data_IF_197792592663
#
_entry.id   IF_197792592663
#
_cell.length_a   1.000
_cell.length_b   1.000
_cell.length_c   1.000
_cell.angle_alpha   90.00
_cell.angle_beta   90.00
_cell.angle_gamma   90.00
#
_symmetry.space_group_name_H-M   'P 1'
#
loop_
_entity.id
_entity.type
_entity.pdbx_description
1 polymer ?
#
# COMPACT_ATOMS: atom_id res chain seq x y z
N UNK A 1 -0.83 -10.53 22.03
CA UNK A 1 -1.76 -9.62 21.82
C UNK A 1 -2.80 -9.66 22.37
N UNK A 2 -3.72 -8.97 22.85
CA UNK A 2 -5.01 -9.33 23.47
C UNK A 2 -6.27 -8.35 22.80
N UNK A 3 -5.88 -7.30 21.92
CA UNK A 3 -6.51 -5.72 21.78
C UNK A 3 -5.73 -5.33 20.16
N UNK A 4 -6.40 -5.22 18.95
CA UNK A 4 -5.70 -4.72 17.81
C UNK A 4 -7.05 -3.55 17.56
N UNK A 5 -6.39 -2.29 17.48
CA UNK A 5 -7.65 -1.64 16.80
C UNK A 5 -7.25 -1.11 15.45
N UNK A 6 -8.25 -1.30 14.08
CA UNK A 6 -7.94 -1.45 12.98
C UNK A 6 -8.85 0.27 12.83
N UNK A 7 -8.07 1.20 12.25
CA UNK A 7 -8.82 2.30 11.87
C UNK A 7 -8.66 2.24 10.45
N UNK A 8 -9.67 2.27 10.11
CA UNK A 8 -10.24 2.08 8.46
C UNK A 8 -10.04 0.50 8.33
N UNK A 9 -11.84 0.04 8.35
CA UNK A 9 -12.00 -0.92 8.17
C UNK A 9 -12.27 -1.51 6.66
N UNK A 10 -11.78 -1.32 5.81
CA UNK A 10 -11.28 -2.01 4.25
C UNK A 10 -10.95 -3.06 4.21
N UNK A 11 -10.79 -3.36 2.43
CA UNK A 11 -9.80 -4.48 1.81
C UNK A 11 -9.03 -4.79 2.85
N UNK A 12 -8.09 -4.09 3.04
CA UNK A 12 -6.80 -4.40 3.63
C UNK A 12 -6.96 -4.75 5.27
N UNK A 13 -7.57 -3.23 6.14
CA UNK A 13 -7.34 -3.81 7.48
C UNK A 13 -8.35 -5.04 7.79
N UNK A 14 -9.54 -5.09 6.74
CA UNK A 14 -10.71 -5.89 6.90
C UNK A 14 -9.78 -7.20 6.93
N UNK A 15 -9.11 -7.66 5.94
CA UNK A 15 -8.24 -8.80 5.33
C UNK A 15 -7.24 -9.01 6.54
N UNK A 16 -6.84 -8.03 7.46
CA UNK A 16 -5.61 -8.36 8.40
C UNK A 16 -6.52 -8.47 9.59
N UNK A 17 -7.20 -7.81 10.21
CA UNK A 17 -8.48 -8.95 11.21
C UNK A 17 -8.96 -9.90 10.36
N UNK A 18 -9.32 -10.47 9.43
CA UNK A 18 -9.78 -12.15 9.12
C UNK A 18 -8.68 -12.74 9.45
N UNK A 19 -7.20 -12.50 9.07
CA UNK A 19 -6.09 -12.91 8.90
C UNK A 19 -5.74 -13.74 10.74
N UNK A 20 -5.63 -12.53 11.46
CA UNK A 20 -5.12 -12.41 12.48
C UNK A 20 -6.13 -13.19 13.61
N UNK A 21 -7.65 -12.76 13.02
CA UNK A 21 -8.81 -14.47 13.94
C UNK A 21 -8.61 -15.35 13.53
N UNK A 22 -8.07 -15.91 12.34
CA UNK A 22 -8.01 -17.53 11.97
C UNK A 22 -6.26 -17.77 12.69
N UNK A 23 -5.67 -17.09 12.97
CA UNK A 23 -4.23 -17.56 13.37
C UNK A 23 -4.49 -17.25 15.28
N UNK A 24 -5.04 -16.57 15.78
CA UNK A 24 -5.41 -16.18 17.43
C UNK A 24 -6.70 -15.56 17.66
N UNK A 25 -7.46 -16.72 17.59
CA UNK A 25 -8.87 -15.88 17.91
C UNK A 25 -9.33 -15.48 18.94
N UNK A 26 -8.44 -15.61 20.22
CA UNK A 26 -8.89 -14.87 21.31
C UNK A 26 -7.73 -13.17 21.08
N UNK A 27 -7.68 -13.00 20.37
CA UNK A 27 -7.08 -11.62 19.92
C UNK A 27 -8.60 -10.83 19.30
N UNK A 28 -8.70 -9.63 20.09
CA UNK A 28 -10.06 -8.71 20.48
C UNK A 28 -9.73 -7.35 19.04
N UNK A 29 -10.20 -8.11 18.12
CA UNK A 29 -10.34 -7.13 16.81
C UNK A 29 -11.33 -6.21 17.09
N UNK A 30 -11.27 -5.04 17.41
CA UNK A 30 -11.82 -3.55 17.38
C UNK A 30 -11.70 -2.56 16.43
N UNK A 31 -12.55 -1.98 15.66
CA UNK A 31 -12.84 -1.14 14.67
C UNK A 31 -12.63 0.07 14.72
N UNK A 32 -12.29 1.01 13.94
CA UNK A 32 -12.64 2.91 14.15
C UNK A 32 -13.35 2.83 12.69
N UNK A 33 -13.98 3.30 12.08
CA UNK A 33 -14.61 4.51 10.99
C UNK A 33 -15.27 5.59 11.64
N UNK A 34 -15.06 6.73 11.12
CA UNK A 34 -15.92 8.24 11.30
C UNK A 34 -17.56 7.68 11.16
N UNK A 35 -17.66 6.77 10.47
CA UNK A 35 -18.93 6.42 9.86
C UNK A 35 -19.07 4.62 10.51
N UNK A 36 -20.34 4.54 10.97
CA UNK A 36 -20.61 3.12 11.48
C UNK A 36 -21.31 2.38 10.28
N UNK A 37 -21.47 2.52 9.33
CA UNK A 37 -22.00 1.87 8.09
C UNK A 37 -21.41 0.81 7.62
N UNK A 38 -19.81 0.58 7.20
CA UNK A 38 -19.18 0.31 7.22
C UNK A 38 -18.20 -0.99 8.24
N UNK A 39 -18.51 -0.50 9.73
CA UNK A 39 -18.17 -0.90 10.72
C UNK A 39 -19.43 -2.30 10.84
N UNK A 40 -20.57 -1.61 11.17
CA UNK A 40 -21.88 -2.59 10.90
C UNK A 40 -21.72 -3.96 10.12
N UNK A 41 -21.22 -3.74 8.94
CA UNK A 41 -20.84 -4.65 7.72
C UNK A 41 -19.63 -5.45 8.48
N UNK A 42 -18.60 -5.00 8.63
CA UNK A 42 -17.29 -5.43 9.77
C UNK A 42 -17.91 -6.50 10.45
N UNK A 43 -18.92 -6.30 11.50
CA UNK A 43 -19.06 -6.91 12.65
C UNK A 43 -20.11 -8.19 12.20
N UNK A 44 -20.83 -7.70 11.68
CA UNK A 44 -22.05 -8.73 10.58
C UNK A 44 -21.41 -9.80 10.29
N UNK A 45 -20.06 -9.86 9.33
CA UNK A 45 -19.53 -10.64 8.50
C UNK A 45 -18.40 -11.33 9.26
N UNK A 46 -18.33 -10.98 10.57
CA UNK A 46 -17.27 -11.61 11.74
C UNK A 46 -15.55 -11.08 11.62
N UNK A 47 -15.36 -9.97 10.73
CA UNK A 47 -14.46 -9.70 11.19
C UNK A 47 -13.94 -8.78 12.17
N UNK A 48 -14.97 -8.06 12.71
CA UNK A 48 -14.54 -7.57 13.88
C UNK A 48 -15.22 -7.96 14.94
N UNK A 49 -14.79 -8.18 16.54
CA UNK A 49 -15.21 -8.48 17.51
C UNK A 49 -16.39 -7.07 18.03
N UNK A 50 -15.95 -5.79 17.96
CA UNK A 50 -16.61 -4.65 17.80
C UNK A 50 -16.50 -3.51 17.29
N UNK A 51 -17.17 -2.69 17.40
CA UNK A 51 -16.80 -1.48 16.64
C UNK A 51 -16.75 -0.27 17.97
N UNK A 52 -16.66 0.99 16.67
CA UNK A 52 -16.66 1.95 17.54
C UNK A 52 -16.71 3.43 16.65
N UNK A 53 -17.50 4.18 17.03
CA UNK A 53 -17.03 5.98 16.11
C UNK A 53 -16.58 6.44 17.00
N UNK A 54 -16.43 6.12 18.26
CA UNK A 54 -15.24 7.29 19.15
C UNK A 54 -14.08 6.69 18.92
N UNK A 55 -13.11 7.82 18.51
CA UNK A 55 -11.72 7.17 18.11
C UNK A 55 -11.21 7.05 19.68
N UNK A 56 -11.39 7.55 20.91
CA UNK A 56 -10.78 7.33 22.20
C UNK A 56 -11.52 5.50 22.76
N UNK A 57 -12.47 5.27 22.91
CA UNK A 57 -12.98 4.38 23.02
C UNK A 57 -12.34 2.82 22.10
N UNK A 58 -12.15 3.21 20.67
CA UNK A 58 -11.65 2.39 19.71
C UNK A 58 -10.32 2.20 20.34
N UNK A 59 -9.70 3.09 20.23
CA UNK A 59 -7.75 2.91 20.92
C UNK A 59 -7.11 2.63 22.12
N UNK A 60 -8.46 2.81 23.04
CA UNK A 60 -7.98 2.42 24.57
C UNK A 60 -7.56 1.17 24.62
N UNK A 61 -7.00 1.05 25.88
CA UNK A 61 -6.44 -0.27 26.19
C UNK A 61 -5.79 -0.91 24.68
N UNK A 62 -6.03 -0.86 23.57
CA UNK A 62 -5.23 -1.41 22.41
C UNK A 62 -3.69 -1.60 22.81
N UNK A 63 -3.22 -2.95 21.85
CA UNK A 63 -1.97 -3.25 22.25
C UNK A 63 -1.04 -3.05 21.30
N UNK A 64 -2.03 -3.33 19.53
CA UNK A 64 -1.95 -2.64 18.44
C UNK A 64 -2.83 -1.71 17.90
N UNK A 65 -2.52 -0.57 17.35
CA UNK A 65 -3.32 0.06 16.14
C UNK A 65 -2.93 0.19 15.03
N UNK A 66 -3.48 -0.08 14.18
CA UNK A 66 -2.92 -0.27 13.08
C UNK A 66 -4.19 0.53 11.88
N UNK A 67 -3.05 1.88 11.31
CA UNK A 67 -3.64 2.51 10.56
C UNK A 67 -3.86 2.44 8.71
N UNK A 68 -5.30 1.51 8.30
CA UNK A 68 -5.51 0.86 7.24
C UNK A 68 -6.90 2.02 6.31
N UNK A 69 -6.22 3.36 6.64
CA UNK A 69 -6.77 4.78 5.95
C UNK A 69 -5.66 5.11 4.60
N UNK A 70 -6.66 5.56 3.65
CA UNK A 70 -5.53 6.37 2.76
C UNK A 70 -4.80 7.26 3.35
N UNK A 71 -3.29 7.43 3.03
CA UNK A 71 -2.28 7.90 3.39
C UNK A 71 -2.14 9.38 3.68
N UNK A 72 -3.53 10.55 2.91
CA UNK A 72 -3.39 11.79 3.35
C UNK A 72 -4.21 11.92 4.90
N UNK A 73 -4.53 10.81 5.20
CA UNK A 73 -5.54 10.72 6.53
C UNK A 73 -3.95 10.59 7.55
N UNK A 74 -3.65 10.12 7.81
CA UNK A 74 -2.52 10.04 8.35
C UNK A 74 -1.81 10.89 9.62
N UNK A 75 -1.75 11.99 9.39
CA UNK A 75 -1.61 13.60 10.31
C UNK A 75 -2.87 13.36 11.35
N UNK A 76 -3.94 13.74 10.99
CA UNK A 76 -5.10 14.12 11.41
C UNK A 76 -5.71 12.54 12.72
N UNK A 77 -4.89 11.42 12.13
CA UNK A 77 -5.37 9.98 12.93
C UNK A 77 -4.80 9.60 13.50
N UNK A 78 -3.34 10.73 13.72
CA UNK A 78 -2.44 10.73 15.12
C UNK A 78 -2.37 11.36 15.91
N UNK A 79 -2.66 12.72 15.33
CA UNK A 79 -3.48 13.90 16.21
C UNK A 79 -4.90 13.37 17.59
N UNK A 80 -5.22 13.06 16.33
CA UNK A 80 -6.62 12.20 17.24
C UNK A 80 -6.76 11.01 18.22
N UNK A 81 -5.64 10.67 17.53
CA UNK A 81 -5.22 8.91 18.42
C UNK A 81 -4.32 9.29 19.54
N UNK A 82 -3.36 10.50 19.27
CA UNK A 82 -2.33 10.39 20.52
C UNK A 82 -2.24 10.65 21.71
N UNK A 83 -3.55 11.50 22.38
CA UNK A 83 -4.01 11.99 23.82
C UNK A 83 -4.80 10.30 24.44
N UNK A 84 -4.78 9.05 23.94
CA UNK A 84 -5.87 7.97 24.28
C UNK A 84 -4.52 6.64 23.86
N UNK A 85 -3.50 6.52 23.35
CA UNK A 85 -2.44 5.89 23.62
C UNK A 85 -1.76 5.40 24.55
N UNK A 86 -2.09 4.05 25.11
CA UNK A 86 -1.06 3.79 26.28
C UNK A 86 0.42 3.48 26.24
N UNK A 87 0.91 3.55 27.32
CA UNK A 87 2.57 3.22 27.12
C UNK A 87 3.06 2.06 26.88
N UNK A 88 2.35 1.40 25.91
CA UNK A 88 2.63 0.22 25.38
C UNK A 88 2.00 -0.31 24.15
N UNK A 89 1.27 0.99 24.02
CA UNK A 89 0.77 0.42 22.42
C UNK A 89 1.38 0.90 21.31
N UNK A 90 1.57 0.01 20.79
CA UNK A 90 2.61 0.30 18.99
C UNK A 90 1.40 0.02 18.47
N UNK A 91 1.91 1.30 17.07
CA UNK A 91 1.42 1.86 16.05
C UNK A 91 2.11 1.35 15.02
N UNK A 92 0.89 0.96 14.10
CA UNK A 92 1.66 0.58 12.71
C UNK A 92 0.37 0.49 11.83
N UNK A 93 1.11 0.80 10.46
CA UNK A 93 -0.02 1.07 8.93
C UNK A 93 0.42 0.11 7.86
N UNK A 94 -0.65 0.35 6.89
CA UNK A 94 -0.46 -0.30 6.13
C UNK A 94 -0.43 0.55 4.52
N UNK A 95 0.02 1.72 4.65
CA UNK A 95 0.35 2.72 3.49
C UNK A 95 1.04 2.49 2.57
N UNK A 96 0.69 2.87 1.38
CA UNK A 96 1.41 2.61 -0.19
C UNK A 96 2.78 3.83 0.09
N UNK A 97 2.98 4.63 0.76
CA UNK A 97 3.77 5.33 1.15
C UNK A 97 4.89 5.69 2.39
N UNK A 98 5.82 6.19 2.86
CA UNK A 98 6.67 5.70 4.14
C UNK A 98 7.09 7.16 4.91
N UNK A 99 7.59 7.95 3.88
CA UNK A 99 7.77 9.16 4.18
C UNK A 99 7.30 10.09 4.52
N UNK A 100 5.61 10.21 4.22
CA UNK A 100 5.01 11.23 4.55
C UNK A 100 4.47 10.73 5.79
N UNK A 101 3.83 9.07 6.65
CA UNK A 101 3.87 9.07 7.28
C UNK A 101 4.97 9.51 8.63
N UNK A 102 5.93 9.09 8.61
CA UNK A 102 7.09 10.02 8.91
C UNK A 102 6.95 10.85 9.15
N UNK A 103 7.30 11.90 8.17
CA UNK A 103 6.89 13.69 8.33
C UNK A 103 5.92 13.44 8.94
N UNK A 104 4.67 13.49 9.03
CA UNK A 104 3.08 13.30 10.09
C UNK A 104 3.54 12.99 11.63
N UNK A 105 3.98 11.42 11.56
CA UNK A 105 4.41 11.64 13.01
C UNK A 105 5.14 12.41 13.94
N UNK A 106 6.45 13.02 12.71
CA UNK A 106 7.38 13.84 13.53
C UNK A 106 6.77 15.04 13.89
N UNK A 107 5.78 15.70 12.80
CA UNK A 107 5.01 16.76 13.05
C UNK A 107 4.04 16.52 14.46
N UNK A 108 3.33 15.19 14.41
CA UNK A 108 2.21 15.38 15.73
C UNK A 108 3.17 15.27 16.89
N UNK A 109 4.18 14.16 16.75
CA UNK A 109 4.68 13.95 18.03
C UNK A 109 5.80 15.00 18.62
N UNK A 110 6.44 15.88 17.96
CA UNK A 110 7.37 16.49 17.49
C UNK A 110 8.70 16.29 17.52
N UNK A 111 8.97 14.71 17.15
CA UNK A 111 9.85 13.98 16.74
C UNK A 111 9.49 12.57 16.33
N UNK A 112 10.04 11.58 15.57
CA UNK A 112 9.76 10.35 14.96
C UNK A 112 9.32 9.20 16.63
N UNK A 113 8.11 8.66 16.78
CA UNK A 113 7.47 8.02 18.41
C UNK A 113 8.38 6.51 17.75
N UNK A 114 9.14 5.69 19.09
CA UNK A 114 9.69 5.10 18.83
C UNK A 114 8.85 3.47 18.93
N UNK A 115 7.77 4.04 18.97
CA UNK A 115 6.34 2.75 19.53
C UNK A 115 5.66 3.02 17.88
N UNK A 116 6.17 3.81 16.75
CA UNK A 116 5.52 3.91 15.84
C UNK A 116 6.54 2.91 14.62
N UNK A 117 5.47 2.03 14.06
CA UNK A 117 6.82 1.00 12.67
C UNK A 117 5.66 0.87 11.63
N UNK A 118 6.51 1.78 10.89
CA UNK A 118 5.59 1.62 9.72
C UNK A 118 5.70 0.34 8.77
N UNK A 119 4.83 0.36 8.09
CA UNK A 119 4.60 -1.20 7.43
C UNK A 119 3.85 -0.90 6.26
N UNK A 120 4.18 -1.74 4.82
CA UNK A 120 3.51 -2.17 3.64
C UNK A 120 3.04 -3.39 3.22
N UNK A 121 2.15 -3.79 3.40
CA UNK A 121 2.05 -5.08 2.70
C UNK A 121 1.90 -4.74 1.03
N UNK A 122 2.29 -5.61 0.14
CA UNK A 122 2.40 -5.66 -1.08
C UNK A 122 1.22 -6.63 -1.77
N UNK A 123 0.13 -6.40 -1.40
CA UNK A 123 -0.83 -7.19 -1.40
C UNK A 123 -2.31 -6.09 -1.84
N UNK A 124 -3.29 -6.73 -2.67
CA UNK A 124 -4.56 -5.80 -2.98
C UNK A 124 -5.18 -6.75 -4.12
N UNK A 125 -6.24 -6.26 -4.07
CA UNK A 125 -7.33 -6.41 -5.13
C UNK A 125 -7.64 -4.84 -5.90
N UNK A 126 -8.57 -5.03 -6.68
CA UNK A 126 -9.01 -3.56 -7.45
C UNK A 126 -10.41 -3.07 -6.94
N UNK A 127 -10.83 -4.16 -6.01
CA UNK A 127 -12.35 -3.93 -5.39
C UNK A 127 -11.93 -3.40 -3.97
N UNK A 128 -13.11 -2.58 -3.56
CA UNK A 128 -12.46 -1.77 -2.25
C UNK A 128 -13.49 -2.35 -1.52
N UNK A 129 -13.56 -2.10 -0.31
CA UNK A 129 -14.66 -2.15 0.84
C UNK A 129 -14.62 -4.13 1.77
N UNK A 130 -14.65 -4.07 2.77
CA UNK A 130 -14.69 -5.02 4.03
C UNK A 130 -15.36 -6.54 3.15
N UNK A 131 -16.01 -6.17 2.23
CA UNK A 131 -16.98 -7.51 1.78
C UNK A 131 -15.85 -8.19 0.90
N UNK A 132 -15.24 -7.68 0.18
CA UNK A 132 -14.15 -8.34 -0.27
C UNK A 132 -12.32 -8.56 0.45
N UNK A 133 -13.02 -8.72 1.73
CA UNK A 133 -11.44 -8.81 2.69
C UNK A 133 -11.49 -10.35 2.50
N UNK A 134 -9.83 -11.17 2.77
CA UNK A 134 -9.39 -12.20 2.32
C UNK A 134 -8.46 -12.27 3.45
N UNK A 135 -9.11 -13.40 4.16
CA UNK A 135 -7.70 -13.95 5.69
C UNK A 135 -6.35 -14.48 4.84
N UNK A 136 -6.65 -14.95 3.51
CA UNK A 136 -5.79 -15.34 2.92
C UNK A 136 -4.90 -14.15 1.99
N UNK A 137 -4.97 -12.88 1.70
CA UNK A 137 -4.84 -11.85 1.40
C UNK A 137 -3.26 -11.95 0.74
N UNK A 138 -2.58 -11.87 2.19
CA UNK A 138 -1.27 -11.66 2.95
C UNK A 138 -0.26 -12.86 2.58
N UNK A 139 -0.87 -14.17 2.23
CA UNK A 139 -0.49 -15.14 2.59
C UNK A 139 1.08 -15.63 1.91
N UNK A 140 2.04 -15.45 1.60
CA UNK A 140 3.18 -15.88 0.56
C UNK A 140 3.65 -14.12 0.23
N UNK A 141 2.69 -13.14 0.60
CA UNK A 141 2.97 -11.75 0.00
C UNK A 141 4.17 -11.15 0.88
N UNK A 142 4.73 -10.55 0.21
CA UNK A 142 5.64 -9.16 0.79
C UNK A 142 5.32 -8.15 1.79
N UNK A 143 5.63 -7.92 3.07
CA UNK A 143 5.35 -6.90 3.32
C UNK A 143 6.76 -6.49 4.05
N UNK A 144 7.10 -5.15 3.29
CA UNK A 144 8.37 -3.97 3.68
C UNK A 144 7.88 -3.27 5.29
N UNK A 145 8.72 -3.85 5.76
CA UNK A 145 8.71 -2.85 7.35
C UNK A 145 9.80 -1.76 7.25
N UNK A 146 9.30 -0.31 7.86
CA UNK A 146 10.69 0.28 7.65
C UNK A 146 10.86 1.26 8.94
N UNK A 147 11.58 0.78 9.83
CA UNK A 147 11.37 1.01 11.03
C UNK A 147 12.96 2.01 11.21
N UNK A 148 12.32 3.37 11.37
CA UNK A 148 13.54 4.30 12.11
C UNK A 148 14.41 3.68 13.29
N UNK A 149 15.59 4.81 12.81
CA UNK A 149 16.80 3.97 14.11
C UNK A 149 16.43 4.20 15.24
N UNK A 150 15.90 5.32 15.79
CA UNK A 150 15.16 4.89 17.10
C UNK A 150 14.01 4.31 17.86
N UNK A 151 13.44 3.40 16.51
CA UNK A 151 12.39 2.35 16.70
C UNK A 151 12.60 1.81 17.65
N UNK A 152 11.67 1.19 18.86
CA UNK A 152 11.82 0.45 19.72
C UNK A 152 11.55 -1.12 19.22
N UNK A 153 12.63 -2.24 19.59
CA UNK A 153 13.14 -3.75 19.27
C UNK A 153 11.64 -4.31 19.21
N UNK A 154 11.15 -4.20 20.72
CA UNK A 154 10.06 -4.53 20.85
C UNK A 154 8.85 -4.52 20.44
N UNK A 155 8.40 -3.35 19.96
CA UNK A 155 7.86 -3.29 18.96
C UNK A 155 7.85 -3.44 17.37
N UNK A 156 9.24 -3.53 16.75
CA UNK A 156 9.22 -3.59 15.84
C UNK A 156 9.06 -5.13 15.66
N UNK A 157 9.68 -6.01 16.92
CA UNK A 157 9.60 -7.26 16.82
C UNK A 157 8.35 -8.19 16.81
N UNK A 158 7.21 -7.04 17.20
CA UNK A 158 5.98 -7.10 17.48
C UNK A 158 5.26 -7.04 16.32
N UNK A 159 5.62 -6.23 15.30
CA UNK A 159 5.11 -5.82 13.65
C UNK A 159 5.29 -6.84 13.04
N UNK A 160 6.63 -7.59 13.22
CA UNK A 160 7.39 -8.06 12.04
C UNK A 160 6.17 -9.39 12.67
N UNK A 161 6.41 -10.11 13.77
CA UNK A 161 5.36 -11.36 14.21
C UNK A 161 4.14 -11.43 13.87
N UNK A 162 3.74 -10.11 13.80
CA UNK A 162 2.01 -9.86 13.52
C UNK A 162 2.15 -10.83 11.94
N UNK A 163 2.98 -10.02 11.18
CA UNK A 163 2.86 -10.02 9.40
C UNK A 163 3.28 -11.71 9.14
N UNK A 164 4.46 -11.76 9.96
CA UNK A 164 5.02 -13.70 9.70
C UNK A 164 3.71 -14.65 10.03
N UNK A 165 3.32 -14.69 11.11
CA UNK A 165 2.14 -15.30 12.01
C UNK A 165 0.90 -15.74 10.66
N UNK A 166 0.98 -14.39 9.93
CA UNK A 166 -0.59 -14.57 9.36
C UNK A 166 0.07 -14.73 7.60
N UNK A 167 1.26 -14.77 7.87
CA UNK A 167 2.08 -15.99 6.41
C UNK A 167 2.41 -15.10 5.15
N UNK A 168 2.89 -14.26 6.18
CA UNK A 168 3.67 -13.08 5.22
C UNK A 168 4.98 -13.31 5.07
N UNK A 169 5.85 -12.97 4.14
CA UNK A 169 6.91 -12.70 3.92
C UNK A 169 7.22 -11.19 4.42
N UNK A 170 8.36 -10.84 5.61
CA UNK A 170 8.67 -9.51 5.35
C UNK A 170 10.05 -9.01 5.47
N UNK A 171 10.21 -7.98 4.92
CA UNK A 171 11.08 -7.32 4.04
C UNK A 171 11.70 -6.18 5.43
N UNK A 172 12.52 -5.73 5.45
CA UNK A 172 13.45 -4.73 6.56
C UNK A 172 13.87 -4.08 5.49
N UNK A 173 13.74 -2.60 5.17
CA UNK A 173 14.31 -1.61 4.74
C UNK A 173 14.40 -0.26 5.07
N UNK A 174 14.76 0.52 4.79
CA UNK A 174 14.51 2.52 5.06
C UNK A 174 13.28 3.03 4.50
N UNK A 175 12.75 3.59 4.83
CA UNK A 175 11.28 4.32 4.04
C UNK A 175 12.22 5.19 2.96
N UNK A 176 13.17 5.96 2.61
CA UNK A 176 13.62 6.27 1.73
C UNK A 176 13.84 5.15 0.27
N UNK A 177 14.14 3.96 1.02
CA UNK A 177 14.59 3.31 0.23
C UNK A 177 12.65 2.36 -0.59
N UNK A 178 12.39 2.15 0.48
CA UNK A 178 11.13 1.98 0.04
C UNK A 178 9.83 3.12 -0.88
N UNK A 179 10.23 4.06 -0.90
CA UNK A 179 9.58 4.70 -1.58
C UNK A 179 10.03 5.18 -3.10
N UNK A 180 11.20 4.80 -2.98
CA UNK A 180 12.23 4.41 -4.46
C UNK A 180 11.63 3.60 -4.90
N UNK A 181 11.61 2.51 -4.43
CA UNK A 181 11.72 0.75 -5.08
C UNK A 181 10.51 0.91 -5.61
N UNK A 182 9.24 1.10 -4.73
CA UNK A 182 7.78 1.41 -4.99
C UNK A 182 7.48 2.16 -6.02
N UNK A 183 8.31 3.91 -6.05
CA UNK A 183 8.02 4.51 -6.99
C UNK A 183 8.27 3.64 -8.35
N UNK A 184 9.11 3.30 -8.19
CA UNK A 184 9.48 2.72 -9.84
C UNK A 184 9.06 1.37 -10.40
N UNK A 185 8.84 0.70 -8.98
CA UNK A 185 8.10 -0.87 -9.51
C UNK A 185 6.52 -1.28 -9.39
N UNK A 186 5.35 0.22 -9.08
CA UNK A 186 4.56 0.02 -8.31
C UNK A 186 3.75 1.65 -9.23
N UNK A 187 4.61 2.62 -8.85
CA UNK A 187 4.09 3.77 -8.95
C UNK A 187 3.68 4.13 -10.26
N UNK A 188 4.92 4.00 -11.08
CA UNK A 188 5.31 4.73 -12.31
C UNK A 188 4.44 3.40 -13.29
N UNK A 189 4.26 2.31 -12.95
CA UNK A 189 3.48 1.51 -13.98
C UNK A 189 2.13 1.87 -13.85
N UNK A 190 1.37 2.28 -12.55
CA UNK A 190 0.23 2.41 -12.54
C UNK A 190 -0.14 4.00 -13.10
N UNK A 191 0.91 5.26 -13.43
CA UNK A 191 0.57 6.26 -13.56
C UNK A 191 0.73 5.78 -15.24
N UNK A 192 1.77 5.05 -15.74
CA UNK A 192 1.16 5.23 -17.20
C UNK A 192 0.13 4.29 -17.67
N UNK A 193 -0.25 3.45 -16.77
CA UNK A 193 -1.71 2.69 -17.44
C UNK A 193 -2.75 4.07 -17.01
N UNK A 194 -3.14 4.48 -16.46
CA UNK A 194 -3.87 6.06 -16.15
C UNK A 194 -3.85 6.56 -17.23
N UNK A 195 -2.57 6.99 -17.70
CA UNK A 195 -2.02 8.01 -18.75
C UNK A 195 -2.35 7.82 -19.76
N UNK A 196 -2.29 6.21 -20.35
CA UNK A 196 -2.47 5.34 -21.64
C UNK A 196 -3.47 5.44 -21.85
N UNK A 197 -4.66 5.15 -20.46
CA UNK A 197 -5.67 4.92 -20.71
C UNK A 197 -6.54 6.27 -21.42
N UNK A 198 -6.47 6.96 -20.74
CA UNK A 198 -6.38 8.76 -21.10
C UNK A 198 -5.89 9.22 -22.52
N UNK A 199 -5.02 8.55 -22.86
CA UNK A 199 -4.40 9.31 -23.98
C UNK A 199 -4.90 9.00 -25.08
N UNK A 200 -5.53 7.77 -25.24
CA UNK A 200 -6.14 7.23 -25.89
C UNK A 200 -7.58 8.04 -26.48
N UNK A 201 -8.23 7.76 -25.35
CA UNK A 201 -9.61 8.41 -25.11
C UNK A 201 -9.34 9.74 -25.25
N UNK A 202 -8.72 10.51 -25.59
CA UNK A 202 -8.50 11.70 -26.48
C UNK A 202 -8.23 12.05 -27.53
N UNK A 203 -7.36 10.78 -27.65
CA UNK A 203 -7.12 10.84 -29.53
C UNK A 203 -8.04 10.49 -30.36
N UNK A 204 -9.11 8.98 -29.82
CA UNK A 204 -9.89 8.43 -30.10
C UNK A 204 -10.74 7.64 -29.40
N UNK A 205 -12.25 7.90 -29.50
CA UNK A 205 -13.10 7.03 -28.42
C UNK A 205 -13.12 5.92 -28.86
N UNK A 206 -13.20 5.25 -30.46
CA UNK A 206 -13.55 3.95 -30.87
C UNK A 206 -12.05 3.08 -30.88
N UNK A 207 -11.26 3.81 -30.20
CA UNK A 207 -9.86 2.96 -29.92
C UNK A 207 -10.04 1.62 -29.24
N UNK A 208 -11.10 1.80 -28.90
CA UNK A 208 -11.05 0.62 -28.09
C UNK A 208 -11.97 -0.71 -28.44
N UNK A 209 -12.46 -0.27 -29.15
CA UNK A 209 -13.46 -1.31 -30.24
C UNK A 209 -12.62 -2.15 -30.98
N UNK A 210 -11.08 -2.07 -31.10
CA UNK A 210 -10.17 -2.44 -31.75
C UNK A 210 -9.11 -3.04 -30.26
N UNK A 211 -8.97 -2.60 -29.16
CA UNK A 211 -8.27 -3.41 -27.89
C UNK A 211 -8.28 -4.71 -28.01
N UNK A 212 -7.23 -5.49 -27.76
CA UNK A 212 -7.25 -6.68 -27.83
C UNK A 212 -6.51 -7.30 -26.14
N UNK A 213 -5.95 -8.40 -25.92
CA UNK A 213 -5.52 -9.15 -25.27
C UNK A 213 -4.72 -7.90 -24.24
N UNK A 214 -3.42 -8.14 -25.46
CA UNK A 214 -2.25 -7.10 -24.52
C UNK A 214 -2.88 -5.79 -23.93
N UNK A 215 -3.35 -4.62 -24.84
CA UNK A 215 -4.10 -3.89 -23.83
C UNK A 215 -4.49 -3.87 -22.57
N UNK A 216 -5.71 -5.18 -22.90
CA UNK A 216 -6.55 -5.21 -21.47
C UNK A 216 -5.41 -5.91 -20.31
N UNK A 217 -4.58 -6.12 -20.68
CA UNK A 217 -3.85 -6.94 -19.38
C UNK A 217 -2.93 -5.64 -19.32
N UNK A 218 -2.21 -4.52 -20.10
CA UNK A 218 -1.58 -3.52 -19.32
C UNK A 218 -2.70 -2.42 -18.79
N UNK A 219 -3.38 -2.34 -19.41
CA UNK A 219 -4.22 -1.31 -18.78
C UNK A 219 -5.13 -1.82 -17.50
N UNK A 220 -5.18 -2.92 -16.90
CA UNK A 220 -6.34 -3.85 -15.84
C UNK A 220 -5.70 -2.77 -14.86
N UNK A 221 -4.56 -2.45 -14.23
CA UNK A 221 -4.41 -1.48 -13.35
C UNK A 221 -4.82 -0.22 -13.12
N UNK A 222 -5.39 0.65 -14.35
CA UNK A 222 -6.27 1.58 -14.95
C UNK A 222 -7.14 1.53 -13.77
N UNK A 223 -7.74 0.19 -13.74
CA UNK A 223 -9.46 -0.05 -12.91
C UNK A 223 -9.17 0.33 -11.53
N UNK A 224 -8.13 0.77 -10.79
CA UNK A 224 -8.03 1.28 -9.22
C UNK A 224 -8.63 2.15 -9.10
N UNK A 225 -8.82 2.45 -7.73
CA UNK A 225 -9.16 3.44 -7.24
C UNK A 225 -8.74 4.54 -7.28
N UNK A 226 -9.13 5.77 -7.73
CA UNK A 226 -8.06 7.20 -8.34
C UNK A 226 -8.00 8.32 -7.10
N UNK A 227 -8.76 7.99 -6.29
CA UNK A 227 -8.68 8.83 -5.32
C UNK A 227 -7.09 8.33 -4.55
N UNK A 228 -7.02 6.65 -3.96
CA UNK A 228 -6.32 6.46 -3.79
C UNK A 228 -4.60 6.65 -4.10
N UNK A 229 -5.02 6.12 -5.40
CA UNK A 229 -3.61 6.60 -6.41
C UNK A 229 -3.21 7.99 -6.72
N UNK A 230 -4.41 8.80 -6.74
CA UNK A 230 -4.17 10.77 -6.29
C UNK A 230 -3.29 10.73 -5.04
N UNK A 231 -4.02 10.27 -4.14
CA UNK A 231 -3.06 10.66 -2.88
C UNK A 231 -1.65 9.98 -2.55
N UNK A 232 -1.51 8.44 -3.62
CA UNK A 232 0.19 8.05 -3.49
C UNK A 232 0.81 8.77 -4.21
N UNK A 233 0.20 9.51 -5.18
CA UNK A 233 0.75 10.21 -6.42
C UNK A 233 1.65 11.24 -5.68
N UNK A 234 0.62 12.88 -4.79
CA UNK A 234 0.76 13.38 -4.15
C UNK A 234 2.36 13.40 -2.85
N UNK A 235 1.90 12.11 -2.44
CA UNK A 235 2.50 11.51 -1.33
C UNK A 235 4.08 10.89 -1.08
N UNK A 236 3.87 10.75 -3.10
CA UNK A 236 5.77 10.16 -3.36
C UNK A 236 6.14 10.46 -4.64
N UNK A 237 5.65 12.20 -4.77
CA UNK A 237 5.78 13.09 -5.92
C UNK A 237 7.03 13.42 -6.40
N UNK A 238 8.24 13.10 -5.99
CA UNK A 238 9.77 13.12 -5.79
C UNK A 238 10.02 12.39 -6.78
N UNK A 239 9.79 11.05 -6.17
CA UNK A 239 10.60 9.59 -7.03
C UNK A 239 9.24 9.03 -7.84
N UNK A 240 8.29 9.56 -8.04
CA UNK A 240 7.18 9.23 -9.11
C UNK A 240 7.72 10.36 -10.12
N UNK A 241 7.88 11.49 -10.25
CA UNK A 241 8.42 12.88 -11.37
C UNK A 241 9.82 12.39 -12.00
N UNK A 242 10.48 12.18 -10.77
CA UNK A 242 11.72 11.55 -11.58
C UNK A 242 11.84 10.00 -12.14
N UNK A 243 11.08 9.32 -11.84
CA UNK A 243 11.40 7.89 -12.51
C UNK A 243 10.06 8.52 -14.38
N UNK A 244 9.50 9.61 -14.39
CA UNK A 244 8.66 9.77 -15.25
C UNK A 244 9.76 10.42 -16.10
N UNK A 245 10.49 11.20 -15.95
CA UNK A 245 11.44 12.32 -16.35
C UNK A 245 12.54 11.00 -17.33
N UNK A 246 12.95 10.16 -16.77
CA UNK A 246 13.69 8.96 -16.69
C UNK A 246 12.99 8.13 -17.57
N UNK A 247 11.91 7.68 -17.54
CA UNK A 247 10.68 6.95 -18.58
C UNK A 247 10.79 7.60 -20.07
N UNK A 248 10.66 9.35 -19.66
CA UNK A 248 10.28 10.41 -21.09
C UNK A 248 11.87 9.59 -21.97
N UNK A 249 12.71 10.04 -21.35
CA UNK A 249 14.00 9.83 -21.86
C UNK A 249 14.21 8.72 -23.00
N UNK A 250 14.10 7.89 -21.99
CA UNK A 250 14.04 6.07 -23.15
C UNK A 250 12.43 6.18 -23.66
N UNK A 251 11.27 6.44 -24.04
CA UNK A 251 10.42 7.00 -24.85
C UNK A 251 11.56 7.63 -26.37
N UNK A 252 12.16 8.99 -25.85
CA UNK A 252 12.10 9.63 -26.81
C UNK A 252 13.30 8.75 -27.76
N UNK A 253 13.99 8.36 -27.00
CA UNK A 253 15.30 7.40 -27.27
C UNK A 253 14.73 6.11 -28.67
N UNK A 254 13.85 5.39 -27.85
CA UNK A 254 12.90 4.52 -28.50
C UNK A 254 12.48 5.32 -29.78
N UNK A 255 11.82 6.24 -30.05
CA UNK A 255 11.06 7.07 -30.64
C UNK A 255 12.07 7.46 -32.00
N UNK A 256 12.99 8.04 -31.89
CA UNK A 256 14.47 7.86 -32.39
C UNK A 256 14.76 7.18 -33.44
N UNK A 257 15.27 6.21 -32.16
CA UNK A 257 15.51 4.66 -33.06
C UNK A 257 14.65 4.53 -34.38
N UNK A 258 13.02 4.36 -34.23
CA UNK A 258 11.99 4.08 -34.94
C UNK A 258 12.22 5.47 -35.96
N UNK A 259 12.56 6.18 -36.11
CA UNK A 259 12.48 7.20 -37.13
C UNK A 259 13.83 7.28 -37.61
N UNK A 260 14.66 6.58 -37.63
CA UNK A 260 16.26 6.08 -38.05
C UNK A 260 16.34 4.81 -38.54
N UNK A 261 14.92 4.12 -38.69
CA UNK A 261 15.35 3.02 -38.68
C UNK A 261 16.58 2.04 -38.06
N UNK A 262 16.56 2.44 -37.01
CA UNK A 262 17.73 1.33 -36.19
C UNK A 262 17.09 0.20 -35.95
N UNK A 263 17.24 -1.01 -36.65
CA UNK A 263 16.65 -2.63 -36.22
C UNK A 263 17.44 -2.84 -35.11
N UNK A 264 18.88 -2.76 -35.09
CA UNK A 264 19.93 -3.47 -34.56
C UNK A 264 19.41 -2.99 -32.67
N UNK A 265 19.07 -1.08 -32.80
CA UNK A 265 19.17 -0.64 -31.65
C UNK A 265 17.99 -1.22 -30.68
N UNK A 266 16.90 -1.45 -31.69
CA UNK A 266 15.44 -1.76 -31.46
C UNK A 266 15.63 -3.14 -30.70
N UNK A 267 15.75 -4.06 -31.50
CA UNK A 267 16.49 -5.58 -31.66
C UNK A 267 17.12 -5.74 -30.10
N UNK A 268 18.25 -5.07 -29.63
CA UNK A 268 18.73 -5.28 -28.75
C UNK A 268 18.25 -4.63 -27.34
N UNK A 269 17.07 -3.67 -27.35
CA UNK A 269 16.41 -3.02 -26.28
C UNK A 269 15.13 -3.84 -26.07
N UNK A 270 14.78 -4.47 -27.03
CA UNK A 270 13.88 -5.78 -26.94
C UNK A 270 14.55 -7.01 -26.20
N UNK A 271 15.24 -7.49 -26.31
CA UNK A 271 15.59 -8.75 -26.27
C UNK A 271 16.27 -8.41 -24.80
N UNK A 272 16.61 -7.20 -24.46
CA UNK A 272 17.69 -7.14 -23.10
C UNK A 272 16.15 -6.97 -21.92
N UNK A 273 15.00 -6.55 -22.32
CA UNK A 273 13.71 -6.10 -21.73
C UNK A 273 13.12 -7.45 -21.62
N UNK A 274 13.11 -8.35 -22.80
CA UNK A 274 12.33 -9.56 -22.91
C UNK A 274 13.02 -10.88 -21.87
N UNK A 275 14.76 -10.62 -21.60
CA UNK A 275 15.73 -11.49 -21.58
C UNK A 275 15.46 -11.11 -19.31
N UNK A 276 15.29 -10.13 -19.40
CA UNK A 276 15.00 -9.42 -17.50
C UNK A 276 13.79 -9.86 -17.14
N UNK A 277 12.86 -9.92 -18.10
CA UNK A 277 12.03 -10.35 -17.33
C UNK A 277 11.30 -11.73 -17.38
N UNK A 278 11.49 -12.47 -18.39
CA UNK A 278 11.95 -13.80 -18.51
C UNK A 278 12.69 -14.52 -17.30
N UNK A 279 13.96 -13.87 -16.26
CA UNK A 279 14.43 -14.33 -15.48
C UNK A 279 13.66 -13.77 -14.68
N UNK A 280 13.15 -12.57 -14.42
CA UNK A 280 12.67 -12.57 -13.03
C UNK A 280 11.65 -13.30 -13.07
N UNK A 281 10.62 -13.47 -13.90
CA UNK A 281 9.76 -14.64 -13.69
C UNK A 281 9.95 -16.14 -12.92
N UNK A 282 10.97 -16.68 -13.47
CA UNK A 282 11.98 -18.16 -12.96
C UNK A 282 12.33 -17.96 -11.72
N UNK A 283 12.65 -16.64 -10.73
CA UNK A 283 12.59 -16.83 -9.82
C UNK A 283 11.19 -16.12 -8.89
N UNK A 284 10.26 -16.21 -9.31
CA UNK A 284 8.63 -16.59 -8.62
C UNK A 284 8.78 -18.34 -8.29
#
# INVERSE_FOLDING_TARGET
>A
MNKICIIGVGLIGGSLARAVKEKNPATLMMGYARTDKNLKIAKKLGVLDDYSTDIQEAVSNSDLVVLATPVNAFETILENIKPFLGQKTVVTDVGSTKLNLIASAEKVFGSFPQFLIPAHPIAGKEKNGVEFSDANLFNGKRVVVTPEKNSNQNSLDMVISLWEEIGAHVEVMSAIQHDSILGMTSHLPHMLAFNLVDYLMSQNKDAFNYAAGGFKDFSRIASSDHTMWRDICLNNANEITNHISGYIDNLENLSNMIKDHDSDGIDRLFLNAKQSRDNWLKKK
#
